data_IF_446272769173
#
_entry.id   IF_446272769173
#
_cell.length_a   1.000
_cell.length_b   1.000
_cell.length_c   1.000
_cell.angle_alpha   90.00
_cell.angle_beta   90.00
_cell.angle_gamma   90.00
#
_symmetry.space_group_name_H-M   'P 1'
#
loop_
_entity.id
_entity.type
_entity.pdbx_description
1 polymer ?
#
# COMPACT_ATOMS: atom_id res chain seq x y z
N UNK A 1 -110.27 -40.48 70.40
CA UNK A 1 -109.78 -39.36 69.97
C UNK A 1 -108.26 -39.71 69.72
N UNK A 2 -107.85 -39.89 68.36
CA UNK A 2 -108.50 -39.49 66.67
C UNK A 2 -107.58 -40.43 66.39
N UNK A 3 -108.38 -41.61 65.60
CA UNK A 3 -107.92 -42.16 64.62
C UNK A 3 -107.73 -42.01 63.11
N UNK A 4 -106.00 -41.91 62.39
CA UNK A 4 -105.59 -41.59 61.43
C UNK A 4 -106.77 -41.95 60.27
N UNK A 5 -107.39 -41.06 59.87
CA UNK A 5 -108.44 -41.49 58.88
C UNK A 5 -107.72 -41.78 57.46
N UNK A 6 -106.25 -41.73 56.93
CA UNK A 6 -105.77 -42.15 56.14
C UNK A 6 -104.59 -43.04 56.28
N UNK A 7 -104.34 -43.58 55.31
CA UNK A 7 -103.10 -44.94 55.82
C UNK A 7 -101.90 -44.05 54.92
N UNK A 8 -100.66 -44.23 55.68
CA UNK A 8 -99.65 -43.70 55.63
C UNK A 8 -98.76 -43.80 53.82
N UNK A 9 -99.23 -45.18 53.59
CA UNK A 9 -99.20 -45.89 51.90
C UNK A 9 -99.49 -45.39 51.09
N UNK A 10 -100.73 -44.58 51.40
CA UNK A 10 -101.25 -43.51 50.14
C UNK A 10 -100.55 -42.64 50.03
N UNK A 11 -100.22 -41.59 51.20
CA UNK A 11 -99.38 -40.27 50.89
C UNK A 11 -98.32 -40.41 50.45
N UNK A 12 -97.46 -41.60 50.73
CA UNK A 12 -95.90 -42.11 49.92
C UNK A 12 -95.99 -41.68 48.46
N UNK A 13 -96.77 -43.04 47.84
CA UNK A 13 -97.06 -43.09 46.63
C UNK A 13 -97.61 -41.69 46.02
N UNK A 14 -98.04 -40.74 46.26
CA UNK A 14 -98.16 -39.59 45.36
C UNK A 14 -97.17 -38.22 46.08
N UNK A 15 -95.99 -38.65 46.54
CA UNK A 15 -95.01 -37.95 46.56
C UNK A 15 -93.83 -37.56 45.20
N UNK A 16 -93.64 -39.50 44.85
CA UNK A 16 -93.12 -39.37 43.63
C UNK A 16 -93.36 -39.24 42.07
N UNK A 17 -94.25 -38.85 41.77
CA UNK A 17 -94.83 -38.47 40.50
C UNK A 17 -94.65 -37.54 40.09
N UNK A 18 -93.25 -36.53 40.33
CA UNK A 18 -93.27 -35.35 39.80
C UNK A 18 -91.83 -35.23 39.27
N UNK A 19 -91.28 -36.36 38.74
CA UNK A 19 -89.85 -36.63 38.03
C UNK A 19 -89.99 -37.62 36.88
N UNK A 20 -90.46 -37.34 35.81
CA UNK A 20 -90.79 -37.60 34.53
C UNK A 20 -89.52 -38.84 33.91
N UNK A 21 -90.03 -40.11 33.83
CA UNK A 21 -89.05 -40.82 32.73
C UNK A 21 -88.57 -40.12 31.76
N UNK A 22 -87.40 -39.36 32.03
CA UNK A 22 -86.57 -38.85 30.60
C UNK A 22 -86.22 -39.91 29.79
N UNK A 23 -87.16 -39.98 28.79
CA UNK A 23 -87.03 -40.66 27.46
C UNK A 23 -86.16 -40.10 26.68
N UNK A 24 -84.73 -40.19 26.42
CA UNK A 24 -83.68 -39.53 25.48
C UNK A 24 -84.37 -40.56 24.41
N UNK A 25 -84.80 -39.52 23.42
CA UNK A 25 -85.21 -40.23 22.67
C UNK A 25 -83.87 -40.01 21.43
N UNK A 26 -83.19 -40.61 21.13
CA UNK A 26 -81.87 -40.92 20.63
C UNK A 26 -82.20 -40.86 19.13
N UNK A 27 -82.63 -40.04 18.15
CA UNK A 27 -82.42 -40.17 16.95
C UNK A 27 -81.20 -40.73 16.45
N UNK A 28 -81.94 -41.45 14.91
CA UNK A 28 -80.47 -42.23 14.40
C UNK A 28 -79.57 -41.67 13.86
N UNK A 29 -79.88 -40.33 13.05
CA UNK A 29 -79.05 -39.37 12.69
C UNK A 29 -78.00 -39.15 13.33
N UNK A 30 -77.93 -38.87 14.70
CA UNK A 30 -77.15 -38.76 15.81
C UNK A 30 -75.65 -39.25 15.56
N UNK A 31 -75.92 -40.37 15.14
CA UNK A 31 -74.34 -41.24 14.97
C UNK A 31 -73.66 -40.51 13.33
N UNK A 32 -74.63 -40.24 12.83
CA UNK A 32 -73.96 -39.22 11.50
C UNK A 32 -73.72 -37.75 11.89
N UNK A 33 -74.18 -37.21 12.94
CA UNK A 33 -73.42 -36.01 13.06
C UNK A 33 -72.29 -36.25 13.66
N UNK A 34 -72.55 -36.90 14.32
CA UNK A 34 -70.97 -37.38 15.25
C UNK A 34 -69.72 -38.04 14.53
N UNK A 35 -70.18 -39.09 13.65
CA UNK A 35 -69.07 -39.40 12.47
C UNK A 35 -68.70 -38.03 11.45
N UNK A 36 -69.80 -37.62 10.94
CA UNK A 36 -69.22 -36.35 10.04
C UNK A 36 -68.34 -35.74 11.36
N UNK A 37 -69.06 -35.07 12.40
CA UNK A 37 -67.91 -33.84 13.13
C UNK A 37 -66.80 -34.65 13.57
N UNK A 38 -66.59 -35.99 13.64
CA UNK A 38 -65.40 -36.63 14.00
C UNK A 38 -64.66 -36.45 13.02
N UNK A 39 -64.95 -36.89 11.52
CA UNK A 39 -64.32 -37.00 10.41
C UNK A 39 -63.41 -35.41 9.73
N UNK A 40 -64.47 -34.37 10.10
CA UNK A 40 -63.98 -32.77 10.18
C UNK A 40 -62.80 -32.77 10.80
N UNK A 41 -63.17 -33.37 12.32
CA UNK A 41 -62.03 -32.97 13.86
C UNK A 41 -60.77 -34.06 13.42
N UNK A 42 -60.82 -34.68 12.56
CA UNK A 42 -59.52 -36.27 12.18
C UNK A 42 -59.01 -34.84 11.18
N UNK A 43 -59.72 -34.46 9.90
CA UNK A 43 -59.01 -34.01 8.70
C UNK A 43 -58.45 -32.33 9.18
N UNK A 44 -58.77 -31.77 10.15
CA UNK A 44 -58.25 -30.51 10.57
C UNK A 44 -57.27 -31.22 11.43
N UNK A 45 -57.11 -32.16 12.63
CA UNK A 45 -56.09 -32.45 13.20
C UNK A 45 -54.69 -33.12 12.01
N UNK A 46 -55.26 -33.59 10.89
CA UNK A 46 -54.36 -34.15 9.89
C UNK A 46 -53.87 -32.64 9.54
N UNK A 47 -54.80 -31.83 8.98
CA UNK A 47 -54.18 -30.46 8.15
C UNK A 47 -53.10 -30.34 9.39
N UNK A 48 -52.93 -29.70 10.37
CA UNK A 48 -52.35 -29.32 11.91
C UNK A 48 -50.85 -29.91 11.93
N UNK A 49 -51.14 -31.99 11.56
CA UNK A 49 -50.16 -32.63 11.97
C UNK A 49 -49.09 -32.73 10.59
N UNK A 50 -50.05 -32.54 9.12
CA UNK A 50 -49.18 -32.09 8.25
C UNK A 50 -48.98 -31.24 7.49
N UNK A 51 -49.24 -30.03 8.13
CA UNK A 51 -49.00 -28.74 7.66
C UNK A 51 -48.21 -27.99 8.09
N UNK A 52 -46.60 -27.51 7.34
CA UNK A 52 -45.81 -26.98 7.44
C UNK A 52 -45.97 -25.56 7.34
N UNK A 53 -45.82 -24.90 8.01
CA UNK A 53 -45.77 -22.99 7.94
C UNK A 53 -43.83 -22.52 8.30
N UNK A 54 -43.50 -21.75 7.17
CA UNK A 54 -42.13 -21.44 7.11
C UNK A 54 -42.16 -20.09 7.49
N UNK A 55 -41.53 -19.51 9.01
CA UNK A 55 -41.27 -18.37 9.09
C UNK A 55 -40.27 -17.90 8.00
N UNK A 56 -40.65 -16.64 7.95
CA UNK A 56 -39.58 -15.27 6.80
C UNK A 56 -39.34 -14.44 7.31
N UNK A 57 -38.12 -14.12 7.76
CA UNK A 57 -37.87 -12.96 8.22
C UNK A 57 -37.32 -11.82 7.08
N UNK A 58 -37.95 -10.65 6.64
CA UNK A 58 -37.88 -9.39 5.96
C UNK A 58 -36.31 -8.70 6.72
N UNK A 59 -35.56 -8.85 5.60
CA UNK A 59 -33.89 -8.21 6.27
C UNK A 59 -33.75 -6.91 5.23
N UNK A 60 -33.25 -6.01 5.33
CA UNK A 60 -32.48 -5.38 4.26
C UNK A 60 -31.35 -5.29 3.60
N UNK A 61 -30.73 -5.38 2.39
CA UNK A 61 -29.41 -5.46 2.01
C UNK A 61 -29.27 -4.58 0.91
N UNK A 62 -27.86 -5.02 0.22
CA UNK A 62 -27.43 -4.18 -1.07
C UNK A 62 -26.26 -4.92 -1.63
N UNK A 63 -26.51 -4.68 -3.57
CA UNK A 63 -25.66 -5.33 -3.99
C UNK A 63 -24.01 -4.97 -4.11
N UNK A 64 -23.12 -5.66 -4.05
CA UNK A 64 -21.87 -5.13 -3.80
C UNK A 64 -20.97 -6.72 -4.97
N UNK A 65 -20.10 -5.80 -5.27
CA UNK A 65 -19.26 -6.60 -6.32
C UNK A 65 -18.45 -7.51 -5.08
N UNK A 66 -18.23 -8.90 -5.25
CA UNK A 66 -17.54 -9.92 -4.01
C UNK A 66 -16.21 -9.49 -3.83
N UNK A 67 -15.53 -8.47 -4.81
CA UNK A 67 -13.92 -7.82 -4.56
C UNK A 67 -14.17 -6.39 -3.50
N UNK A 68 -15.62 -5.90 -3.32
CA UNK A 68 -15.56 -4.80 -3.18
C UNK A 68 -15.42 -3.54 -4.09
N UNK A 69 -15.62 -2.23 -3.97
CA UNK A 69 -14.79 -1.41 -4.74
C UNK A 69 -13.67 -0.82 -4.63
N UNK A 70 -13.05 -0.55 -5.51
CA UNK A 70 -11.53 -0.23 -5.71
C UNK A 70 -11.62 1.38 -5.22
N UNK A 71 -11.30 1.70 -4.00
CA UNK A 71 -10.74 3.47 -3.78
C UNK A 71 -9.17 3.52 -4.40
N UNK A 72 -9.34 4.36 -4.98
CA UNK A 72 -7.74 5.14 -5.61
C UNK A 72 -7.82 6.43 -4.87
N UNK A 73 -6.62 6.40 -4.31
CA UNK A 73 -6.49 7.39 -3.51
C UNK A 73 -5.04 7.97 -4.14
N UNK A 74 -4.67 9.20 -4.18
CA UNK A 74 -3.25 10.06 -4.39
C UNK A 74 -2.54 10.08 -2.84
N UNK A 75 -1.17 9.39 -3.69
CA UNK A 75 0.21 9.64 -2.12
C UNK A 75 0.18 10.98 -1.68
N UNK A 76 -0.17 11.95 -2.25
CA UNK A 76 0.07 13.33 -1.87
C UNK A 76 -0.96 14.23 -2.21
N UNK A 77 -0.59 15.17 -1.27
CA UNK A 77 -1.95 16.43 -1.85
C UNK A 77 -1.69 17.31 -2.76
N UNK A 78 -2.58 17.53 -3.83
CA UNK A 78 -2.56 18.30 -4.72
C UNK A 78 -3.45 18.46 -5.10
N UNK A 79 -3.93 19.62 -6.37
CA UNK A 79 -4.78 20.41 -7.28
C UNK A 79 -5.17 18.96 -8.78
N UNK A 80 -6.46 19.01 -8.57
CA UNK A 80 -6.78 17.81 -9.61
C UNK A 80 -6.43 18.87 -11.24
N UNK A 81 -5.57 18.41 -12.17
CA UNK A 81 -4.85 19.44 -13.18
C UNK A 81 -5.95 19.10 -14.28
N UNK A 82 -6.77 17.49 -14.27
CA UNK A 82 -7.37 16.98 -15.51
C UNK A 82 -7.85 15.61 -15.32
N UNK A 83 -8.97 15.39 -15.72
CA UNK A 83 -9.32 14.20 -15.58
C UNK A 83 -9.76 13.54 -16.82
N UNK A 84 -8.88 12.09 -17.17
CA UNK A 84 -8.70 11.63 -18.18
C UNK A 84 -9.38 10.13 -18.46
N UNK A 85 -9.91 9.86 -17.50
CA UNK A 85 -11.34 9.32 -17.87
C UNK A 85 -12.89 9.54 -17.54
N UNK A 86 -13.41 8.77 -18.14
CA UNK A 86 -15.19 9.22 -17.64
C UNK A 86 -15.90 7.97 -16.70
N UNK A 87 -17.23 8.39 -15.92
CA UNK A 87 -17.93 7.41 -15.16
C UNK A 87 -18.78 6.63 -15.96
N UNK A 88 -18.90 5.58 -15.41
CA UNK A 88 -19.08 4.77 -16.55
C UNK A 88 -18.00 3.76 -17.79
N UNK A 89 -17.10 4.69 -17.98
CA UNK A 89 -16.01 4.03 -19.11
C UNK A 89 -15.28 2.86 -18.26
N UNK A 90 -15.18 1.66 -18.97
CA UNK A 90 -14.21 0.51 -19.05
C UNK A 90 -12.66 1.36 -19.03
N UNK A 91 -11.81 0.44 -18.57
CA UNK A 91 -9.94 0.99 -18.00
C UNK A 91 -9.65 -0.15 -18.25
N UNK A 92 -8.36 0.14 -19.13
CA UNK A 92 -7.51 -1.47 -18.54
C UNK A 92 -6.67 -1.76 -17.14
N UNK A 93 -6.23 -1.98 -16.85
CA UNK A 93 -5.07 -2.12 -16.04
C UNK A 93 -3.84 -1.12 -16.48
N UNK A 94 -3.29 -0.41 -15.35
CA UNK A 94 -2.33 0.30 -15.67
C UNK A 94 -2.99 1.79 -16.37
N UNK A 95 -4.40 2.14 -16.62
CA UNK A 95 -4.50 3.35 -17.48
C UNK A 95 -4.92 4.44 -16.96
N UNK A 96 -4.53 5.52 -17.18
CA UNK A 96 -4.52 6.55 -16.59
C UNK A 96 -6.05 7.59 -15.99
N UNK A 97 -5.78 7.81 -14.86
CA UNK A 97 -7.58 8.01 -14.20
C UNK A 97 -7.36 9.65 -14.61
N UNK A 98 -6.59 10.29 -13.30
CA UNK A 98 -6.84 11.60 -13.20
C UNK A 98 -5.00 11.78 -13.35
N UNK A 99 -4.64 13.59 -13.53
CA UNK A 99 -3.36 13.61 -13.04
C UNK A 99 -3.76 15.44 -12.25
N UNK A 100 -2.66 14.83 -10.81
CA UNK A 100 -2.35 16.17 -9.88
C UNK A 100 -1.60 16.60 -9.99
N UNK A 101 -1.22 17.78 -9.83
CA UNK A 101 -0.40 18.96 -9.54
C UNK A 101 -0.37 19.25 -8.03
N UNK A 102 1.24 18.92 -7.38
CA UNK A 102 1.58 19.23 -6.08
C UNK A 102 2.06 20.56 -5.97
N UNK A 103 1.51 21.21 -7.24
CA UNK A 103 2.04 22.43 -7.25
C UNK A 103 1.73 23.57 -6.07
N UNK A 104 2.41 24.29 -5.61
CA UNK A 104 1.78 25.27 -4.09
C UNK A 104 2.30 26.70 -5.02
N UNK A 105 0.98 27.11 -5.29
CA UNK A 105 0.84 28.80 -5.92
C UNK A 105 0.92 29.47 -4.35
N UNK A 106 2.37 29.82 -3.91
CA UNK A 106 2.57 31.21 -3.14
C UNK A 106 2.94 32.42 -4.32
N UNK A 107 2.44 33.58 -3.15
CA UNK A 107 2.67 35.25 -3.81
C UNK A 107 4.34 35.25 -4.67
N UNK A 108 5.03 34.42 -4.30
CA UNK A 108 6.30 34.31 -4.79
C UNK A 108 6.38 33.38 -6.37
N UNK A 109 5.27 32.84 -6.32
CA UNK A 109 5.67 31.96 -7.71
C UNK A 109 5.50 30.61 -7.02
N UNK A 110 5.20 29.52 -8.32
CA UNK A 110 5.21 28.06 -8.16
C UNK A 110 6.52 27.73 -7.63
N UNK A 111 6.97 27.38 -6.18
CA UNK A 111 7.60 27.10 -5.54
C UNK A 111 8.13 25.81 -6.07
N UNK A 112 7.82 24.78 -6.55
CA UNK A 112 8.61 24.08 -6.92
C UNK A 112 9.44 24.49 -8.28
N UNK A 113 9.16 25.06 -9.52
CA UNK A 113 9.65 25.41 -10.20
C UNK A 113 11.01 26.81 -10.29
N UNK A 114 10.70 27.45 -8.90
CA UNK A 114 11.83 28.37 -8.62
C UNK A 114 12.71 27.26 -7.64
N UNK A 115 12.83 26.13 -7.53
CA UNK A 115 13.86 25.09 -7.22
C UNK A 115 14.19 24.13 -7.97
N UNK A 116 13.54 24.08 -9.11
CA UNK A 116 13.54 23.24 -10.52
C UNK A 116 14.65 24.00 -10.98
N UNK A 117 14.92 25.47 -11.19
CA UNK A 117 15.70 26.32 -11.57
C UNK A 117 17.32 25.98 -10.90
N UNK A 118 16.87 26.46 -9.43
CA UNK A 118 17.83 26.55 -8.71
C UNK A 118 18.56 25.54 -8.59
N UNK A 119 18.00 24.34 -8.80
CA UNK A 119 18.62 22.55 -8.50
C UNK A 119 19.68 22.57 -10.11
N UNK A 120 18.78 23.35 -11.52
CA UNK A 120 19.35 23.15 -12.49
C UNK A 120 20.62 24.42 -12.79
N UNK A 121 20.61 25.02 -11.97
CA UNK A 121 21.70 26.22 -12.13
C UNK A 121 23.00 25.54 -11.22
N UNK A 122 22.91 24.90 -10.01
CA UNK A 122 23.69 24.18 -8.79
C UNK A 122 24.32 22.89 -9.88
N UNK A 123 23.74 22.60 -11.13
CA UNK A 123 24.12 21.13 -11.73
C UNK A 123 25.04 22.09 -12.70
N UNK A 124 25.00 22.74 -13.40
CA UNK A 124 25.32 23.35 -14.62
C UNK A 124 26.46 23.98 -14.06
N UNK A 125 26.64 24.73 -12.12
CA UNK A 125 28.11 25.34 -11.85
C UNK A 125 28.80 23.61 -11.55
N UNK A 126 27.90 22.71 -10.95
CA UNK A 126 29.50 22.17 -10.39
C UNK A 126 29.42 21.11 -11.83
N UNK A 127 28.80 21.22 -12.87
CA UNK A 127 29.79 20.49 -14.39
C UNK A 127 30.95 21.54 -15.05
N UNK A 128 30.74 22.78 -14.60
CA UNK A 128 31.51 24.00 -14.78
C UNK A 128 33.15 23.66 -13.91
N UNK A 129 32.68 23.31 -12.64
CA UNK A 129 33.73 23.01 -11.32
C UNK A 129 34.62 21.78 -12.22
N UNK A 130 34.10 20.89 -12.30
CA UNK A 130 34.55 19.33 -12.85
C UNK A 130 35.70 19.76 -14.26
N UNK A 131 34.88 20.75 -15.10
CA UNK A 131 35.89 20.86 -16.22
C UNK A 131 36.64 21.71 -15.58
N UNK A 132 36.59 22.41 -14.91
CA UNK A 132 37.41 23.76 -14.31
C UNK A 132 38.98 23.14 -13.68
N UNK A 133 38.22 22.16 -12.85
CA UNK A 133 39.63 21.48 -11.70
C UNK A 133 40.22 20.51 -13.04
N UNK A 134 39.45 19.88 -13.40
CA UNK A 134 40.22 19.04 -15.07
C UNK A 134 41.32 19.77 -15.56
N UNK A 135 41.04 21.21 -16.00
CA UNK A 135 41.77 21.76 -16.82
C UNK A 135 43.12 22.70 -15.78
N UNK A 136 42.90 22.19 -14.56
CA UNK A 136 43.68 23.45 -13.58
C UNK A 136 44.95 22.44 -13.28
N UNK A 137 44.68 20.97 -12.80
CA UNK A 137 45.27 19.56 -12.66
C UNK A 137 46.13 19.57 -14.17
N UNK A 138 45.84 19.47 -15.71
CA UNK A 138 46.52 19.68 -16.34
C UNK A 138 47.67 20.34 -16.44
N UNK A 139 47.65 21.57 -16.38
CA UNK A 139 48.44 22.99 -16.16
C UNK A 139 49.58 22.52 -14.76
N UNK A 140 49.02 22.28 -13.82
CA UNK A 140 49.73 21.79 -12.46
C UNK A 140 50.45 20.66 -13.17
N UNK A 141 50.17 19.92 -13.83
CA UNK A 141 51.09 18.61 -14.33
C UNK A 141 52.17 19.09 -15.19
N UNK A 142 51.62 19.83 -16.07
CA UNK A 142 52.66 20.10 -17.25
C UNK A 142 53.70 21.39 -16.78
N UNK A 143 53.26 22.21 -15.47
CA UNK A 143 54.14 22.89 -14.91
C UNK A 143 55.55 22.09 -13.98
N UNK A 144 54.83 21.17 -13.27
CA UNK A 144 55.83 19.83 -12.60
C UNK A 144 56.68 19.61 -13.46
N UNK A 145 56.07 19.07 -14.32
CA UNK A 145 56.73 18.16 -15.56
C UNK A 145 58.13 19.07 -16.14
N UNK A 146 58.07 20.29 -16.85
CA UNK A 146 58.43 20.89 -17.14
C UNK A 146 60.06 21.58 -16.15
N UNK A 147 59.48 22.03 -15.18
CA UNK A 147 60.48 22.08 -13.47
C UNK A 147 60.74 20.43 -13.18
N UNK A 148 60.79 19.40 -13.12
CA UNK A 148 61.00 17.94 -13.34
C UNK A 148 62.39 18.09 -14.47
N UNK A 149 61.80 18.10 -16.08
CA UNK A 149 63.34 18.36 -16.78
C UNK A 149 64.51 19.24 -16.73
N UNK A 150 63.63 20.50 -16.30
CA UNK A 150 64.82 21.23 -16.04
C UNK A 150 65.89 20.72 -14.58
N UNK A 151 65.50 20.24 -13.72
CA UNK A 151 66.02 19.85 -12.68
C UNK A 151 66.89 18.77 -12.81
N UNK A 152 66.67 18.22 -14.08
CA UNK A 152 67.30 16.83 -14.74
C UNK A 152 67.84 17.25 -15.64
N UNK A 153 68.11 18.38 -16.40
CA UNK A 153 69.10 19.17 -17.46
C UNK A 153 70.19 19.86 -16.12
N UNK A 154 70.07 20.14 -15.48
CA UNK A 154 70.04 20.39 -13.87
C UNK A 154 71.36 19.92 -13.40
N UNK A 155 70.67 18.61 -13.39
CA UNK A 155 72.00 17.69 -12.62
C UNK A 155 72.59 16.95 -13.84
N UNK A 156 72.40 17.07 -14.91
CA UNK A 156 73.68 16.38 -16.19
C UNK A 156 74.07 17.51 -16.33
N UNK A 157 74.23 19.00 -16.24
CA UNK A 157 75.82 19.82 -15.79
C UNK A 157 76.28 19.33 -14.79
N UNK A 158 75.81 19.61 -13.92
CA UNK A 158 76.55 19.21 -12.89
C UNK A 158 77.24 18.14 -12.93
N UNK A 159 76.83 16.57 -13.28
CA UNK A 159 77.40 15.76 -13.42
C UNK A 159 78.78 16.12 -14.60
N UNK A 160 78.65 16.56 -15.78
CA UNK A 160 79.64 17.12 -16.49
C UNK A 160 80.50 18.10 -16.17
N UNK A 161 80.17 18.95 -15.01
CA UNK A 161 81.41 19.62 -14.02
C UNK A 161 81.98 18.97 -13.51
N UNK A 162 81.31 18.28 -12.55
CA UNK A 162 81.75 17.46 -11.78
C UNK A 162 83.14 16.14 -12.36
N UNK A 163 82.94 15.49 -13.55
CA UNK A 163 83.70 14.76 -14.30
C UNK A 163 84.71 15.59 -14.61
N UNK A 164 84.62 16.89 -15.10
CA UNK A 164 85.85 17.94 -15.56
C UNK A 164 86.65 18.29 -14.57
N UNK A 165 86.22 18.41 -13.36
CA UNK A 165 86.86 18.84 -11.83
C UNK A 165 87.66 17.54 -11.81
N UNK A 166 86.97 16.81 -11.72
CA UNK A 166 87.72 15.00 -11.11
C UNK A 166 88.98 15.18 -11.60
N UNK A 167 88.98 14.83 -13.20
CA UNK A 167 90.22 15.12 -14.17
C UNK A 167 91.01 16.14 -13.68
N UNK A 168 90.57 16.93 -13.43
CA UNK A 168 91.55 18.24 -12.85
C UNK A 168 92.27 17.97 -11.42
N UNK A 169 91.55 17.39 -10.78
CA UNK A 169 92.25 16.96 -9.31
C UNK A 169 93.17 15.67 -9.69
N UNK A 170 92.72 14.62 -10.14
CA UNK A 170 93.40 13.19 -10.42
C UNK A 170 94.90 14.05 -11.07
N UNK A 171 94.65 15.04 -12.17
CA UNK A 171 96.21 15.88 -12.90
C UNK A 171 96.98 16.39 -11.60
N UNK A 172 96.21 16.89 -10.82
CA UNK A 172 96.99 18.04 -9.82
C UNK A 172 98.26 16.79 -8.93
N UNK A 173 97.03 15.76 -8.41
CA UNK A 173 97.58 14.95 -7.62
C UNK A 173 98.94 14.05 -8.05
N UNK A 174 98.79 13.72 -9.66
CA UNK A 174 99.69 13.37 -10.07
C UNK A 174 100.97 13.73 -10.38
N UNK A 175 100.95 15.48 -10.74
CA UNK A 175 101.74 16.57 -10.30
C UNK A 175 102.58 16.37 -8.59
N UNK A 176 101.47 16.36 -7.49
CA UNK A 176 101.63 16.49 -6.41
C UNK A 176 103.12 15.02 -6.24
N UNK A 177 102.54 14.16 -6.41
CA UNK A 177 103.26 12.66 -6.08
C UNK A 177 104.75 12.69 -7.52
N UNK A 178 104.67 13.18 -8.23
CA UNK A 178 105.88 13.46 -9.03
C UNK A 178 106.85 14.51 -8.03
N UNK A 179 106.32 15.96 -7.46
CA UNK A 179 107.14 16.55 -7.19
C UNK A 179 107.36 16.29 -5.62
N UNK A 180 106.87 15.24 -5.08
CA UNK A 180 107.33 14.74 -3.80
C UNK A 180 108.40 13.52 -4.46
N UNK A 181 108.79 13.16 -5.39
CA UNK A 181 109.49 11.94 -5.55
C UNK A 181 110.82 12.88 -6.30
N UNK A 182 110.68 13.71 -6.88
CA UNK A 182 112.07 14.52 -7.35
C UNK A 182 112.40 15.29 -6.11
N UNK A 183 111.60 15.94 -4.95
CA UNK A 183 112.18 16.35 -3.47
C UNK A 183 113.12 15.01 -3.13
N UNK A 184 112.28 13.90 -2.65
CA UNK A 184 113.34 13.12 -2.20
C UNK A 184 114.45 12.79 -3.10
N UNK A 185 114.49 12.89 -4.32
CA UNK A 185 115.95 12.98 -4.61
C UNK A 185 116.70 14.56 -4.79
N UNK A 186 116.27 15.77 -3.94
CA UNK A 186 116.90 16.63 -3.91
C UNK A 186 116.90 17.38 -4.96
N UNK A 187 115.66 17.15 -6.08
CA UNK A 187 115.70 18.34 -7.33
C UNK A 187 114.68 19.51 -7.16
N UNK A 188 114.13 19.00 -6.28
CA UNK A 188 112.49 20.16 -5.90
C UNK A 188 112.31 20.95 -4.55
N UNK A 189 112.28 21.81 -4.35
CA UNK A 189 111.53 22.71 -3.42
C UNK A 189 110.99 22.22 -2.38
N UNK A 190 110.97 22.34 -0.56
CA UNK A 190 109.86 21.79 -0.02
C UNK A 190 108.60 22.74 -0.32
N UNK A 191 108.78 24.34 -0.19
CA UNK A 191 107.59 25.15 -1.41
C UNK A 191 106.65 24.99 -2.29
N UNK A 192 107.65 24.48 -3.42
CA UNK A 192 107.12 23.68 -4.77
C UNK A 192 105.93 23.05 -4.40
N UNK A 193 106.18 21.66 -3.08
CA UNK A 193 105.15 20.95 -3.09
C UNK A 193 104.07 20.97 -2.11
N UNK A 194 104.35 22.52 -1.11
CA UNK A 194 103.39 23.11 -0.15
C UNK A 194 102.57 23.24 -1.07
N UNK A 195 103.03 24.43 -2.36
CA UNK A 195 102.23 25.05 -3.21
C UNK A 195 101.34 24.36 -3.98
N UNK A 196 101.97 23.09 -4.63
CA UNK A 196 101.27 21.83 -5.43
C UNK A 196 100.29 21.16 -4.40
N UNK A 197 100.10 21.17 -3.07
CA UNK A 197 99.24 20.54 -2.18
C UNK A 197 98.26 21.73 -1.93
N UNK A 198 98.31 22.77 -1.75
CA UNK A 198 97.20 23.71 -1.80
C UNK A 198 96.37 23.83 -3.15
N UNK A 199 96.88 23.45 -4.09
CA UNK A 199 96.37 23.40 -5.44
C UNK A 199 95.09 22.44 -5.50
N UNK A 200 95.97 20.78 -4.96
CA UNK A 200 94.97 19.10 -5.01
C UNK A 200 93.82 19.73 -3.68
N UNK A 201 94.26 20.05 -2.79
CA UNK A 201 93.03 20.87 -1.51
C UNK A 201 92.15 21.36 -2.16
N UNK A 202 92.16 23.05 -2.99
CA UNK A 202 91.45 23.89 -3.82
C UNK A 202 90.45 22.69 -4.47
N UNK A 203 91.27 22.14 -5.28
CA UNK A 203 90.25 21.10 -6.36
C UNK A 203 89.78 20.60 -5.33
N UNK A 204 90.08 19.08 -4.87
CA UNK A 204 89.38 18.87 -3.63
C UNK A 204 87.69 19.84 -3.31
N UNK A 205 88.46 20.66 -2.63
CA UNK A 205 87.20 21.54 -1.85
C UNK A 205 85.93 21.80 -3.14
N UNK A 206 86.44 21.97 -3.84
CA UNK A 206 85.53 22.66 -5.33
C UNK A 206 84.56 21.21 -5.59
N UNK A 207 85.21 20.08 -5.80
CA UNK A 207 85.14 19.03 -5.86
C UNK A 207 83.08 18.62 -5.06
N UNK A 208 83.50 19.05 -3.52
CA UNK A 208 82.62 18.23 -2.43
C UNK A 208 81.71 19.75 -2.47
N UNK A 209 81.81 20.51 -2.69
CA UNK A 209 81.23 22.17 -3.33
C UNK A 209 79.95 21.10 -4.16
N UNK A 210 80.57 20.64 -5.73
CA UNK A 210 79.91 20.14 -6.62
C UNK A 210 78.87 19.13 -6.32
N UNK A 211 79.27 18.37 -5.23
CA UNK A 211 78.78 17.06 -4.91
C UNK A 211 77.50 17.53 -3.85
N UNK A 212 77.73 18.57 -3.18
CA UNK A 212 76.47 18.81 -1.97
C UNK A 212 75.40 19.64 -3.15
N UNK A 213 75.65 20.77 -4.07
CA UNK A 213 74.91 21.06 -5.02
C UNK A 213 74.27 19.75 -5.51
N UNK A 214 74.89 18.98 -6.15
CA UNK A 214 74.30 17.58 -6.69
C UNK A 214 73.31 16.93 -5.54
N UNK A 215 73.75 16.62 -4.58
CA UNK A 215 72.78 16.00 -4.07
C UNK A 215 71.05 17.51 -3.14
N UNK A 216 71.62 18.54 -3.34
CA UNK A 216 70.25 19.88 -3.26
C UNK A 216 69.36 19.23 -4.17
N UNK A 217 70.17 19.72 -5.27
CA UNK A 217 68.95 19.80 -6.92
C UNK A 217 68.12 18.25 -7.00
N UNK A 218 69.18 16.81 -6.25
CA UNK A 218 68.46 15.83 -6.16
C UNK A 218 67.53 15.72 -5.28
N UNK A 219 67.31 16.24 -3.90
CA UNK A 219 66.23 16.60 -3.11
C UNK A 219 65.22 17.39 -3.85
N UNK A 220 65.38 18.85 -4.38
CA UNK A 220 64.08 19.09 -5.21
C UNK A 220 63.62 18.31 -6.02
N UNK A 221 64.61 17.42 -6.98
CA UNK A 221 64.08 16.33 -8.17
C UNK A 221 63.06 15.47 -7.74
N UNK A 222 63.98 15.09 -6.60
CA UNK A 222 62.95 13.68 -5.82
C UNK A 222 61.18 14.45 -5.28
N UNK A 223 61.38 15.75 -4.60
CA UNK A 223 60.33 16.25 -4.05
C UNK A 223 59.20 16.68 -5.42
N UNK A 224 59.93 17.11 -6.32
CA UNK A 224 58.85 17.60 -7.63
C UNK A 224 58.30 15.87 -8.13
N UNK A 225 58.92 15.05 -8.36
CA UNK A 225 58.45 13.56 -8.35
C UNK A 225 57.68 13.36 -7.41
N UNK A 226 57.88 13.03 -6.56
CA UNK A 226 56.94 13.07 -5.56
C UNK A 226 55.50 13.76 -5.71
N UNK A 227 55.26 15.37 -6.08
CA UNK A 227 54.77 15.94 -6.34
C UNK A 227 53.24 15.31 -7.23
N UNK A 228 54.67 15.07 -8.51
CA UNK A 228 53.94 14.14 -9.64
C UNK A 228 53.09 13.44 -9.88
N UNK A 229 53.43 12.65 -8.14
CA UNK A 229 52.93 11.14 -7.91
C UNK A 229 51.53 11.05 -6.99
N UNK A 230 51.40 12.23 -6.46
CA UNK A 230 50.25 12.43 -5.58
C UNK A 230 49.53 13.30 -6.28
N UNK A 231 49.98 14.32 -7.12
CA UNK A 231 48.73 15.08 -8.14
C UNK A 231 47.38 14.47 -8.49
N UNK A 232 47.48 12.97 -9.34
CA UNK A 232 46.80 12.46 -9.77
C UNK A 232 45.64 11.89 -8.70
N UNK A 233 46.44 11.54 -7.47
CA UNK A 233 44.82 10.90 -6.34
C UNK A 233 44.41 12.16 -5.82
N UNK A 234 45.08 13.51 -5.63
CA UNK A 234 44.37 14.46 -4.72
C UNK A 234 43.49 14.80 -6.01
N UNK A 235 43.74 15.12 -7.05
CA UNK A 235 42.51 15.15 -8.58
C UNK A 235 41.79 14.65 -8.58
N UNK A 236 41.47 13.34 -8.14
CA UNK A 236 40.89 11.98 -8.58
C UNK A 236 40.04 12.23 -6.88
N UNK A 237 40.58 12.58 -5.71
CA UNK A 237 39.78 12.67 -4.55
C UNK A 237 38.31 13.97 -4.90
N UNK A 238 39.27 15.33 -5.37
CA UNK A 238 38.37 16.40 -5.64
C UNK A 238 37.35 16.22 -6.57
N UNK A 239 37.69 15.44 -7.95
CA UNK A 239 36.68 15.27 -8.88
C UNK A 239 35.46 14.38 -7.95
N UNK A 240 35.79 13.18 -7.59
CA UNK A 240 35.17 12.25 -6.98
C UNK A 240 34.22 12.73 -5.89
N UNK A 241 34.91 14.24 -5.30
CA UNK A 241 33.70 15.08 -4.21
C UNK A 241 32.77 15.53 -5.32
N UNK A 242 32.91 16.43 -6.60
CA UNK A 242 32.16 17.05 -7.15
C UNK A 242 30.96 15.77 -7.82
N UNK A 243 31.34 14.71 -7.99
CA UNK A 243 31.01 14.03 -8.82
C UNK A 243 29.65 13.40 -7.85
N UNK A 244 30.15 13.36 -6.17
CA UNK A 244 28.99 12.69 -5.70
C UNK A 244 28.03 14.40 -5.18
N UNK A 245 28.27 15.42 -5.49
CA UNK A 245 27.77 16.38 -5.00
C UNK A 245 26.49 16.47 -6.39
N UNK A 246 26.95 16.27 -7.64
CA UNK A 246 26.23 16.79 -8.67
C UNK A 246 25.53 15.28 -8.51
N UNK A 247 25.63 14.10 -8.20
CA UNK A 247 24.72 12.92 -8.13
C UNK A 247 23.38 13.45 -6.97
N UNK A 248 24.21 13.81 -6.16
CA UNK A 248 22.95 14.15 -4.73
C UNK A 248 22.01 15.64 -5.29
N UNK A 249 22.37 16.38 -6.71
CA UNK A 249 21.47 17.38 -6.66
C UNK A 249 20.87 16.58 -8.13
N UNK A 250 21.19 15.54 -8.97
CA UNK A 250 20.59 14.80 -9.94
C UNK A 250 19.07 14.19 -9.30
N UNK A 251 19.62 13.40 -7.87
CA UNK A 251 18.57 12.95 -7.47
C UNK A 251 17.45 13.74 -6.48
N UNK A 252 17.93 14.95 -6.55
CA UNK A 252 17.05 16.01 -5.72
C UNK A 252 16.06 16.97 -7.17
N UNK A 253 16.38 16.65 -8.25
CA UNK A 253 16.39 17.37 -9.29
C UNK A 253 15.03 16.16 -9.65
N UNK A 254 15.16 15.11 -9.63
CA UNK A 254 15.06 13.78 -10.12
C UNK A 254 13.44 13.22 -9.07
N UNK A 255 13.41 13.68 -8.05
CA UNK A 255 12.31 13.99 -6.67
C UNK A 255 11.41 15.28 -6.84
N UNK A 256 11.99 16.30 -7.53
CA UNK A 256 11.10 17.47 -7.18
C UNK A 256 10.52 17.47 -8.49
N UNK A 257 10.92 16.72 -9.65
CA UNK A 257 10.01 16.41 -10.86
C UNK A 257 8.95 15.17 -10.23
N UNK A 258 9.16 14.15 -9.95
CA UNK A 258 8.47 12.73 -9.42
C UNK A 258 7.67 13.49 -8.53
N UNK A 259 7.55 14.75 -7.89
CA UNK A 259 6.43 15.03 -6.99
C UNK A 259 5.45 16.42 -7.78
N UNK A 260 6.17 16.58 -8.86
CA UNK A 260 5.12 17.73 -9.35
C UNK A 260 4.11 17.37 -10.20
N UNK A 261 3.67 16.05 -10.63
CA UNK A 261 2.76 15.76 -10.98
C UNK A 261 2.40 14.56 -10.87
N UNK A 262 1.67 13.77 -10.06
CA UNK A 262 1.13 12.57 -10.19
C UNK A 262 0.22 12.01 -10.71
N UNK A 263 0.16 10.96 -10.93
CA UNK A 263 -0.84 10.41 -12.67
C UNK A 263 -1.20 9.22 -11.79
N UNK A 264 -2.42 9.21 -11.40
CA UNK A 264 -3.20 8.12 -11.02
C UNK A 264 -3.81 7.08 -11.91
N UNK A 265 -3.51 5.93 -11.55
CA UNK A 265 -3.54 4.75 -12.54
C UNK A 265 -4.34 3.46 -11.75
N UNK A 266 -4.94 3.13 -12.61
CA UNK A 266 -5.96 1.91 -12.24
C UNK A 266 -5.09 0.83 -11.82
N UNK A 267 -5.66 0.35 -10.37
CA UNK A 267 -4.94 -1.06 -10.45
C UNK A 267 -4.92 -2.32 -11.05
N UNK A 268 -6.26 -2.73 -11.51
CA UNK A 268 -6.81 -3.40 -11.95
C UNK A 268 -8.10 -2.93 -13.43
N UNK A 269 -8.22 -4.01 -14.48
CA UNK A 269 -8.88 -3.81 -15.25
C UNK A 269 -10.55 -3.88 -14.64
N UNK A 270 -11.24 -2.48 -14.88
CA UNK A 270 -12.19 -1.83 -14.17
C UNK A 270 -13.20 -1.05 -14.81
N UNK A 271 -14.15 -1.18 -14.07
CA UNK A 271 -15.51 0.00 -14.86
C UNK A 271 -15.26 1.20 -13.70
N UNK A 272 -15.11 2.38 -13.95
CA UNK A 272 -14.91 3.63 -13.34
C UNK A 272 -16.54 3.50 -12.99
N UNK A 273 -16.49 3.87 -11.72
CA UNK A 273 -18.06 3.49 -10.47
C UNK A 273 -18.75 4.91 -10.36
N UNK A 274 -17.13 6.24 -9.57
CA UNK A 274 -17.62 7.42 -9.59
C UNK A 274 -16.72 8.11 -9.56
N UNK A 275 -16.49 9.28 -10.26
CA UNK A 275 -15.27 10.17 -9.81
C UNK A 275 -15.78 11.40 -8.71
N UNK A 276 -14.68 11.24 -7.58
CA UNK A 276 -14.98 12.27 -6.32
C UNK A 276 -14.08 13.38 -6.63
N UNK A 277 -13.16 13.54 -6.97
CA UNK A 277 -12.55 13.99 -7.54
C UNK A 277 -12.85 14.89 -8.75
N UNK A 278 -13.03 16.70 -8.85
CA UNK A 278 -13.25 17.26 -9.91
C UNK A 278 -11.81 18.38 -10.71
N UNK A 279 -11.68 18.86 -11.70
CA UNK A 279 -10.76 19.13 -11.61
C UNK A 279 -10.37 20.39 -11.66
N UNK A 280 -9.25 21.43 -10.80
CA UNK A 280 -9.49 22.13 -10.21
C UNK A 280 -9.62 22.28 -8.83
N UNK A 281 -10.25 20.88 -8.36
CA UNK A 281 -10.46 20.36 -6.40
C UNK A 281 -9.01 20.38 -6.12
N UNK A 282 -8.80 20.75 -4.75
CA UNK A 282 -7.44 19.85 -3.85
C UNK A 282 -8.04 19.01 -3.32
N UNK A 283 -7.44 17.85 -3.63
CA UNK A 283 -7.66 16.25 -3.03
C UNK A 283 -6.56 16.48 -1.94
N UNK A 284 -6.44 16.09 -0.92
CA UNK A 284 -5.54 15.30 0.21
C UNK A 284 -5.00 13.69 -0.11
N UNK A 285 -3.94 13.24 0.32
CA UNK A 285 -3.29 12.44 0.69
C UNK A 285 -4.19 11.35 1.08
N UNK A 286 -4.19 10.39 0.45
CA UNK A 286 -5.48 9.06 1.46
C UNK A 286 -6.58 9.26 0.73
N UNK A 287 -7.20 10.26 0.33
CA UNK A 287 -8.69 10.58 -0.26
C UNK A 287 -8.94 10.18 -1.25
N UNK A 288 -10.23 9.29 -1.09
CA UNK A 288 -10.58 8.20 -2.13
C UNK A 288 -11.23 9.72 -3.48
N UNK A 289 -10.01 9.25 -4.22
CA UNK A 289 -10.11 10.69 -5.68
C UNK A 289 -11.10 9.90 -6.55
N UNK A 290 -11.00 8.38 -7.16
CA UNK A 290 -11.83 7.68 -8.33
C UNK A 290 -12.15 6.30 -7.25
N UNK A 291 -13.47 6.17 -7.33
CA UNK A 291 -14.10 4.27 -7.31
C UNK A 291 -14.54 3.84 -8.35
N UNK A 292 -13.30 2.24 -8.30
CA UNK A 292 -13.60 1.88 -9.68
C UNK A 292 -14.33 0.34 -8.97
N UNK A 293 -14.63 -0.24 -10.00
CA UNK A 293 -15.40 -1.79 -9.89
C UNK A 293 -14.56 -2.71 -10.93
N UNK A 294 -14.01 -3.64 -10.07
CA UNK A 294 -13.68 -4.50 -10.77
C UNK A 294 -14.17 -5.17 -12.07
N UNK A 295 -13.98 -5.42 -13.05
CA UNK A 295 -14.47 -6.09 -14.20
C UNK A 295 -14.32 -7.43 -13.94
N UNK A 296 -15.38 -8.43 -14.10
CA UNK A 296 -14.95 -9.79 -14.31
C UNK A 296 -16.01 -10.01 -12.72
N UNK A 297 -15.79 -8.89 -11.58
CA UNK A 297 -16.53 -9.51 -9.85
C UNK A 297 -17.76 -10.25 -10.41
N UNK A 298 -18.51 -11.14 -9.97
CA UNK A 298 -19.91 -11.54 -9.79
C UNK A 298 -20.55 -10.72 -8.62
N UNK A 299 -21.42 -9.96 -8.63
CA UNK A 299 -22.04 -8.93 -7.11
C UNK A 299 -22.73 -10.14 -6.54
N UNK A 300 -22.64 -9.97 -5.27
CA UNK A 300 -23.24 -10.89 -4.12
C UNK A 300 -24.22 -9.35 -3.36
N UNK A 301 -25.10 -10.51 -2.97
CA UNK A 301 -25.93 -9.63 -1.43
C UNK A 301 -25.65 -9.36 -0.35
N UNK A 302 -25.22 -8.12 0.05
CA UNK A 302 -24.83 -8.08 1.10
C UNK A 302 -26.34 -7.92 2.31
N UNK A 303 -26.60 -8.42 3.11
CA UNK A 303 -27.58 -8.48 4.25
C UNK A 303 -27.64 -8.04 5.54
N UNK A 304 -28.20 -7.08 6.13
CA UNK A 304 -28.03 -6.90 7.35
C UNK A 304 -29.07 -7.63 8.14
N UNK A 305 -28.65 -8.66 8.83
CA UNK A 305 -29.66 -9.50 9.76
C UNK A 305 -29.55 -9.40 10.82
N UNK A 306 -30.65 -8.98 11.66
CA UNK A 306 -30.73 -8.67 13.20
C UNK A 306 -30.43 -10.23 14.13
N UNK A 307 -29.72 -9.89 15.08
CA UNK A 307 -29.55 -10.95 16.08
C UNK A 307 -30.56 -12.40 16.86
N UNK A 308 -31.83 -11.67 16.80
CA UNK A 308 -33.45 -12.73 16.25
C UNK A 308 -33.63 -13.51 15.13
N UNK A 309 -32.89 -12.93 14.43
CA UNK A 309 -33.23 -13.96 12.89
C UNK A 309 -31.97 -14.91 12.52
N UNK A 310 -30.32 -14.40 13.30
CA UNK A 310 -29.29 -14.90 12.95
C UNK A 310 -28.31 -16.76 13.17
N UNK A 311 -29.30 -16.59 14.35
CA UNK A 311 -29.29 -18.19 14.66
C UNK A 311 -29.79 -18.99 13.55
N UNK A 312 -30.47 -19.00 12.73
CA UNK A 312 -31.21 -19.33 11.89
C UNK A 312 -30.80 -19.60 10.20
N UNK A 313 -29.73 -18.32 10.06
CA UNK A 313 -29.21 -18.21 9.05
C UNK A 313 -28.20 -19.01 8.78
N UNK A 314 -28.14 -20.18 8.15
CA UNK A 314 -26.90 -21.22 7.69
C UNK A 314 -26.28 -21.04 6.13
N UNK A 315 -24.85 -21.09 6.24
CA UNK A 315 -24.54 -21.51 5.02
C UNK A 315 -24.94 -22.84 3.69
N UNK A 316 -25.47 -22.01 2.31
CA UNK A 316 -26.01 -23.16 1.84
C UNK A 316 -27.71 -22.60 1.78
N UNK A 317 -28.46 -21.49 2.26
CA UNK A 317 -29.61 -21.92 2.95
C UNK A 317 -30.19 -20.57 1.71
N UNK A 318 -31.22 -20.77 1.39
CA UNK A 318 -31.98 -20.27 -0.13
C UNK A 318 -32.47 -18.83 0.72
N UNK A 319 -32.50 -18.19 -0.16
CA UNK A 319 -32.81 -16.92 0.04
C UNK A 319 -33.49 -16.02 -1.08
N UNK A 320 -34.82 -15.47 -0.91
CA UNK A 320 -35.22 -14.84 -1.81
C UNK A 320 -35.31 -13.53 -1.92
N UNK A 321 -34.87 -12.91 -3.02
CA UNK A 321 -34.20 -11.55 -3.09
C UNK A 321 -35.22 -10.67 -3.57
N UNK A 322 -35.44 -9.30 -3.46
CA UNK A 322 -36.40 -8.39 -4.13
C UNK A 322 -35.71 -6.94 -4.99
N UNK A 323 -35.06 -6.62 -5.63
CA UNK A 323 -34.84 -5.91 -5.88
C UNK A 323 -35.54 -4.29 -5.64
N UNK A 324 -35.04 -2.95 -5.42
CA UNK A 324 -36.38 -2.20 -4.89
C UNK A 324 -36.70 -1.64 -6.35
N UNK A 325 -35.15 -1.77 -7.26
CA UNK A 325 -34.98 -0.78 -8.61
C UNK A 325 -36.07 -1.71 -9.77
N UNK A 326 -36.83 -2.90 -9.11
CA UNK A 326 -37.13 -3.97 -10.38
C UNK A 326 -38.74 -4.25 -9.37
N UNK A 327 -39.45 -3.87 -9.22
CA UNK A 327 -40.91 -4.05 -8.81
C UNK A 327 -41.14 -5.94 -8.83
N UNK A 328 -41.32 -7.01 -7.63
CA UNK A 328 -41.46 -8.41 -8.04
C UNK A 328 -42.61 -8.56 -8.42
N UNK A 329 -43.52 -7.62 -8.31
CA UNK A 329 -44.80 -7.96 -9.01
C UNK A 329 -45.05 -8.42 -10.40
N UNK A 330 -43.74 -7.26 -11.17
CA UNK A 330 -43.62 -6.89 -12.70
C UNK A 330 -42.39 -8.19 -13.18
N UNK A 331 -41.46 -7.94 -12.28
CA UNK A 331 -40.27 -8.71 -12.41
C UNK A 331 -39.76 -10.18 -11.55
N UNK A 332 -40.99 -10.87 -11.00
CA UNK A 332 -40.63 -12.08 -10.41
C UNK A 332 -39.71 -11.61 -8.86
N UNK A 333 -39.78 -12.88 -8.47
CA UNK A 333 -38.92 -13.17 -6.75
C UNK A 333 -37.61 -13.76 -7.58
N UNK A 334 -36.59 -13.41 -6.97
CA UNK A 334 -34.83 -13.40 -7.79
C UNK A 334 -34.20 -14.81 -6.57
N UNK A 335 -33.57 -15.19 -6.53
CA UNK A 335 -33.24 -16.52 -5.76
C UNK A 335 -31.62 -16.18 -5.47
N UNK A 336 -31.07 -16.65 -4.13
CA UNK A 336 -29.81 -16.96 -4.33
C UNK A 336 -29.62 -17.72 -2.64
N UNK A 337 -28.32 -17.71 -2.32
CA UNK A 337 -27.75 -19.16 -1.95
C UNK A 337 -26.57 -18.55 -0.79
N UNK A 338 -27.03 -18.45 0.50
CA UNK A 338 -25.61 -17.73 1.81
C UNK A 338 -24.37 -18.46 1.85
N UNK A 339 -23.65 -17.64 1.10
CA UNK A 339 -22.11 -17.77 1.10
C UNK A 339 -21.58 -17.85 2.33
N UNK A 340 -21.92 -16.43 3.08
CA UNK A 340 -21.01 -16.21 4.02
C UNK A 340 -21.79 -15.42 5.48
N UNK A 341 -21.73 -16.03 6.51
CA UNK A 341 -22.35 -15.70 7.60
C UNK A 341 -21.26 -15.09 8.57
N UNK A 342 -21.32 -13.52 8.74
CA UNK A 342 -20.25 -12.74 9.95
C UNK A 342 -20.82 -13.26 11.14
N UNK A 343 -19.45 -13.79 11.65
CA UNK A 343 -19.29 -14.69 13.26
C UNK A 343 -19.86 -13.20 14.13
N UNK A 344 -19.36 -11.87 13.82
CA UNK A 344 -19.55 -10.71 14.70
C UNK A 344 -20.63 -10.13 14.08
N UNK A 345 -20.97 -9.33 15.34
CA UNK A 345 -22.16 -8.24 15.18
C UNK A 345 -21.50 -6.91 14.76
N UNK A 346 -21.84 -5.94 13.75
CA UNK A 346 -21.60 -4.77 13.62
C UNK A 346 -22.49 -3.77 14.49
N UNK A 347 -21.66 -2.81 15.15
CA UNK A 347 -22.06 -1.81 15.55
C UNK A 347 -23.27 -0.88 14.47
N UNK A 348 -23.96 0.06 15.24
CA UNK A 348 -24.78 0.96 14.61
C UNK A 348 -24.09 1.88 13.70
N UNK A 349 -22.57 2.20 14.33
CA UNK A 349 -21.60 3.25 13.39
C UNK A 349 -21.09 2.82 12.58
N UNK A 350 -20.71 0.89 12.58
CA UNK A 350 -19.38 0.38 11.71
C UNK A 350 -21.09 0.33 10.38
N UNK A 351 -22.39 -0.41 10.49
CA UNK A 351 -23.59 -0.55 9.65
C UNK A 351 -23.28 1.17 8.64
N UNK A 352 -23.52 2.41 9.72
CA UNK A 352 -23.94 3.52 8.89
C UNK A 352 -22.44 3.34 7.85
N UNK A 353 -21.31 3.05 8.27
CA UNK A 353 -19.77 3.84 7.68
C UNK A 353 -20.41 2.39 6.20
N UNK A 354 -20.49 0.99 6.69
CA UNK A 354 -21.03 0.48 5.04
C UNK A 354 -22.22 0.95 4.30
N UNK A 355 -23.19 1.07 4.78
CA UNK A 355 -24.24 1.26 4.00
C UNK A 355 -24.67 2.45 3.94
N UNK A 356 -24.20 3.74 4.32
CA UNK A 356 -24.32 5.19 4.33
C UNK A 356 -25.93 5.28 5.14
N UNK A 357 -26.45 5.04 5.41
CA UNK A 357 -27.62 4.79 6.14
C UNK A 357 -27.29 5.19 7.48
N UNK A 358 -27.99 6.44 7.72
CA UNK A 358 -28.16 7.28 9.02
C UNK A 358 -28.99 6.66 9.94
N UNK A 359 -28.87 6.27 11.02
CA UNK A 359 -29.58 5.63 12.31
C UNK A 359 -30.08 4.63 12.24
N UNK A 360 -29.19 3.09 12.02
CA UNK A 360 -29.31 1.65 13.04
C UNK A 360 -29.64 1.79 14.44
N UNK A 361 -30.79 1.35 14.37
CA UNK A 361 -30.89 1.11 15.99
C UNK A 361 -30.84 -0.07 16.55
N UNK A 362 -30.45 -1.35 16.23
CA UNK A 362 -29.76 -2.39 16.66
C UNK A 362 -28.51 -2.95 15.80
N UNK A 363 -27.94 -3.92 16.57
CA UNK A 363 -26.91 -4.56 16.00
C UNK A 363 -27.19 -5.14 15.12
N UNK A 364 -26.29 -5.18 13.99
CA UNK A 364 -26.55 -6.19 13.03
C UNK A 364 -25.94 -7.43 12.08
N UNK A 365 -25.99 -8.24 12.12
CA UNK A 365 -25.28 -8.72 11.51
C UNK A 365 -25.03 -9.50 9.53
N UNK A 366 -24.00 -8.94 9.27
CA UNK A 366 -23.71 -9.20 7.78
C UNK A 366 -23.95 -10.59 7.25
N UNK A 367 -24.59 -10.72 6.27
CA UNK A 367 -24.76 -12.55 5.55
C UNK A 367 -24.69 -11.99 4.20
N UNK A 368 -23.57 -12.56 3.44
CA UNK A 368 -23.31 -12.45 2.31
C UNK A 368 -24.17 -13.69 1.70
N UNK A 369 -24.56 -13.06 0.15
CA UNK A 369 -25.63 -14.26 -0.28
C UNK A 369 -25.18 -13.88 -1.76
N UNK A 370 -24.75 -15.02 -2.85
CA UNK A 370 -24.58 -15.17 -3.87
C UNK A 370 -26.10 -15.41 -4.63
N UNK A 371 -25.56 -14.52 -5.81
CA UNK A 371 -27.28 -14.28 -6.80
C UNK A 371 -26.48 -15.61 -7.64
N UNK A 372 -27.90 -16.47 -7.98
CA UNK A 372 -27.96 -17.24 -8.84
C UNK A 372 -27.67 -16.48 -10.36
N UNK A 373 -28.65 -15.19 -10.40
CA UNK A 373 -28.54 -14.80 -12.21
C UNK A 373 -27.80 -13.20 -11.60
N UNK A 374 -27.29 -12.50 -12.52
CA UNK A 374 -26.33 -11.59 -12.57
C UNK A 374 -27.38 -10.86 -13.46
N UNK A 375 -28.32 -10.86 -14.15
CA UNK A 375 -29.07 -10.18 -14.72
C UNK A 375 -30.48 -10.18 -14.70
N UNK A 376 -31.21 -9.27 -14.68
CA UNK A 376 -32.83 -8.98 -14.67
C UNK A 376 -33.31 -9.17 -15.70
N UNK A 377 -34.74 -10.25 -16.71
CA UNK A 377 -35.33 -9.68 -17.40
C UNK A 377 -36.40 -8.72 -17.58
N UNK A 378 -35.56 -7.34 -17.39
CA UNK A 378 -36.95 -5.80 -17.43
C UNK A 378 -36.94 -5.84 -19.23
N UNK A 379 -38.85 -4.93 -18.92
CA UNK A 379 -39.48 -5.17 -20.20
C UNK A 379 -39.41 -5.81 -21.41
N UNK A 380 -38.78 -7.42 -21.29
CA UNK A 380 -38.19 -8.02 -22.28
C UNK A 380 -36.75 -7.95 -22.75
N UNK A 381 -36.04 -7.39 -21.99
CA UNK A 381 -34.52 -7.34 -21.80
C UNK A 381 -33.45 -8.24 -21.20
N UNK A 382 -32.90 -8.42 -21.09
CA UNK A 382 -31.81 -8.65 -19.83
C UNK A 382 -30.91 -7.54 -19.68
N UNK A 383 -31.14 -6.82 -18.22
CA UNK A 383 -30.60 -6.09 -18.20
C UNK A 383 -29.76 -6.82 -17.10
N UNK A 384 -28.50 -5.71 -16.82
CA UNK A 384 -27.38 -6.19 -15.60
C UNK A 384 -27.87 -5.46 -14.14
N UNK A 385 -27.88 -6.59 -13.33
CA UNK A 385 -27.74 -5.55 -12.16
C UNK A 385 -26.63 -4.76 -11.69
N UNK A 386 -27.02 -3.41 -10.97
CA UNK A 386 -25.76 -2.85 -11.15
C UNK A 386 -25.19 -2.69 -9.15
N UNK A 387 -23.88 -2.37 -9.17
CA UNK A 387 -24.11 -2.03 -7.41
C UNK A 387 -24.18 -0.97 -7.06
N UNK A 388 -24.54 -1.19 -5.62
CA UNK A 388 -25.23 -0.28 -5.40
C UNK A 388 -26.98 -0.23 -4.84
N UNK A 389 -27.21 -1.43 -5.55
CA UNK A 389 -28.45 -1.70 -6.01
C UNK A 389 -29.57 -2.00 -4.50
N UNK A 390 -30.37 -1.40 -3.98
CA UNK A 390 -30.99 -1.74 -2.61
C UNK A 390 -31.98 -2.95 -2.84
N UNK A 391 -31.91 -3.42 -1.66
CA UNK A 391 -33.08 -5.12 -1.88
C UNK A 391 -33.51 -5.67 -0.73
N UNK A 392 -34.67 -5.96 -0.59
CA UNK A 392 -34.79 -6.60 0.40
C UNK A 392 -35.16 -8.08 0.32
N UNK A 393 -34.26 -9.07 1.41
CA UNK A 393 -34.52 -10.45 1.28
C UNK A 393 -34.89 -10.68 2.22
N UNK A 394 -35.93 -11.78 2.06
CA UNK A 394 -36.35 -12.73 3.09
C UNK A 394 -35.84 -14.14 3.35
N UNK A 395 -35.48 -14.43 4.26
CA UNK A 395 -34.35 -15.06 4.90
C UNK A 395 -35.58 -16.19 5.57
N UNK A 396 -35.55 -17.52 5.00
CA UNK A 396 -36.40 -18.39 5.79
C UNK A 396 -35.95 -19.07 6.81
N UNK A 397 -36.14 -18.76 7.92
CA UNK A 397 -35.74 -19.17 9.32
C UNK A 397 -36.31 -20.50 9.77
N UNK A 398 -36.73 -21.01 9.79
CA UNK A 398 -37.45 -22.17 10.44
C UNK A 398 -39.07 -22.52 9.98
N UNK A 399 -38.86 -23.74 9.50
CA UNK A 399 -40.32 -24.85 9.16
C UNK A 399 -40.66 -25.52 10.15
N UNK A 400 -41.71 -24.79 11.06
CA UNK A 400 -42.01 -25.40 12.04
C UNK A 400 -43.47 -26.01 11.72
N UNK A 401 -44.29 -27.01 11.87
CA UNK A 401 -45.26 -28.14 12.26
C UNK A 401 -46.61 -27.07 12.61
N UNK A 402 -48.00 -26.78 11.97
CA UNK A 402 -48.67 -26.20 12.53
C UNK A 402 -49.37 -26.19 14.08
N UNK A 403 -49.12 -28.24 14.45
CA UNK A 403 -49.20 -28.57 15.30
C UNK A 403 -48.43 -28.10 16.98
N UNK A 404 -46.86 -27.68 16.44
CA UNK A 404 -46.01 -27.43 17.33
C UNK A 404 -46.56 -25.83 17.70
N UNK A 405 -47.25 -25.08 16.76
CA UNK A 405 -47.37 -23.21 17.22
C UNK A 405 -48.57 -23.55 18.17
N UNK A 406 -49.76 -24.30 17.91
CA UNK A 406 -51.00 -24.61 18.41
C UNK A 406 -50.39 -25.10 19.96
N UNK A 407 -49.66 -25.73 20.51
CA UNK A 407 -49.17 -26.66 21.56
C UNK A 407 -48.10 -25.49 22.44
N UNK A 408 -47.39 -25.01 21.69
CA UNK A 408 -46.28 -23.58 22.31
C UNK A 408 -46.99 -23.37 23.25
N UNK A 409 -48.02 -22.84 23.92
CA UNK A 409 -48.73 -21.73 25.28
C UNK A 409 -48.29 -23.65 26.28
N UNK A 410 -49.07 -24.66 25.93
CA UNK A 410 -48.42 -26.05 26.96
C UNK A 410 -47.01 -26.18 26.81
N UNK A 411 -46.03 -26.12 25.86
CA UNK A 411 -45.54 -26.60 26.31
C UNK A 411 -44.34 -25.81 26.86
N UNK A 412 -44.75 -24.44 27.09
CA UNK A 412 -44.11 -23.21 27.66
C UNK A 412 -43.97 -23.32 28.99
N UNK A 413 -45.43 -23.69 29.33
CA UNK A 413 -45.81 -23.99 31.13
C UNK A 413 -45.10 -25.15 31.52
N UNK A 414 -44.78 -26.37 30.65
CA UNK A 414 -44.18 -27.64 31.25
C UNK A 414 -42.94 -27.37 31.75
N UNK A 415 -41.77 -26.13 30.90
CA UNK A 415 -40.55 -25.60 31.01
C UNK A 415 -40.28 -25.08 32.45
N UNK A 416 -41.33 -24.56 32.96
CA UNK A 416 -40.79 -23.53 34.15
C UNK A 416 -40.91 -24.21 35.59
N UNK A 417 -41.09 -25.81 35.55
CA UNK A 417 -40.92 -26.25 36.54
C UNK A 417 -39.01 -27.27 36.72
N UNK A 418 -38.29 -27.28 35.94
CA UNK A 418 -36.73 -27.39 35.94
C UNK A 418 -36.55 -26.73 35.74
N UNK A 419 -35.73 -26.11 36.63
CA UNK A 419 -34.53 -24.88 36.91
C UNK A 419 -33.92 -25.20 38.12
#
# INVERSE_FOLDING_TARGET
>A
MTDSLFRQEALDATRHKLMGTVSLYSPPWRWLTIGVATALTLVVVAFFVFGSYTKRERVAGQLLPAQGLLSVAPPLTGTVTGLRVREGQTVAAGAELLAISAEVATELGGTRETVARQLKFQRSRLETDLTSQSQLSREAQRGLRTREAALDDQLAQIARQHAQRLRQAELAQRQLDKLQSMRAQGYASNSQVEQQEGVLLDAQARLQELARQRLEVGQQLDQTRQQLRELPLTTRNQQNDIERKLADVEQSIAENEARRTVILRAPQASVVAALLAKPGQIVNAGQSAVSLLPQGAPLEAQLMVPSRAIGFVRTGARVVLRYEAYPFQKFGQQFGHVTEVSRTALSPQEVANLTGRANVPEQLYRVVVALDRQDIVAYGKHEALRPGMALEADVLIDRRRLVEWVLEPLYALGRRVSA
#
